data_IF_696700618938
#
_entry.id   IF_696700618938
#
_cell.length_a   1.000
_cell.length_b   1.000
_cell.length_c   1.000
_cell.angle_alpha   90.00
_cell.angle_beta   90.00
_cell.angle_gamma   90.00
#
_symmetry.space_group_name_H-M   'P 1'
#
loop_
_entity.id
_entity.type
_entity.pdbx_description
1 polymer ?
#
# COMPACT_ATOMS: atom_id res chain seq x y z
N UNK A 1 -47.98 21.45 -37.37
CA UNK A 1 -46.80 21.23 -37.44
C UNK A 1 -45.58 22.29 -36.96
N UNK A 2 -44.41 21.52 -37.02
CA UNK A 2 -43.67 21.89 -35.99
C UNK A 2 -43.36 21.05 -34.81
N UNK A 3 -41.75 20.75 -34.47
CA UNK A 3 -41.40 19.69 -34.45
C UNK A 3 -40.84 18.94 -33.07
N UNK A 4 -40.32 17.65 -33.58
CA UNK A 4 -39.84 16.97 -32.33
C UNK A 4 -38.14 17.49 -31.92
N UNK A 5 -37.48 17.33 -30.41
CA UNK A 5 -36.44 17.89 -30.47
C UNK A 5 -35.97 16.30 -29.36
N UNK A 6 -34.86 15.73 -30.23
CA UNK A 6 -34.15 14.63 -29.26
C UNK A 6 -33.23 15.24 -28.56
N UNK A 7 -33.20 15.12 -27.41
CA UNK A 7 -31.66 15.31 -26.30
C UNK A 7 -31.04 13.86 -26.56
N UNK A 8 -29.80 14.07 -27.07
CA UNK A 8 -28.55 13.23 -26.79
C UNK A 8 -27.54 13.48 -25.60
N UNK A 9 -27.39 12.76 -24.95
CA UNK A 9 -26.49 13.17 -23.80
C UNK A 9 -24.90 12.56 -24.32
N UNK A 10 -24.20 13.70 -24.51
CA UNK A 10 -22.84 13.57 -24.61
C UNK A 10 -22.15 12.63 -23.44
N UNK A 11 -21.27 11.38 -24.32
CA UNK A 11 -20.19 10.68 -23.65
C UNK A 11 -19.25 11.72 -24.14
N UNK A 12 -18.74 12.53 -23.20
CA UNK A 12 -16.68 12.38 -23.08
C UNK A 12 -16.48 12.72 -21.99
N UNK A 13 -14.96 11.57 -21.64
CA UNK A 13 -13.43 12.24 -21.14
C UNK A 13 -13.93 11.50 -19.56
N UNK A 14 -13.84 10.19 -19.04
CA UNK A 14 -12.82 9.85 -18.61
C UNK A 14 -11.86 8.81 -18.67
N UNK A 15 -10.81 9.41 -18.72
CA UNK A 15 -9.64 8.41 -18.90
C UNK A 15 -8.46 9.78 -19.03
N UNK A 16 -8.39 10.35 -17.65
CA UNK A 16 -7.18 11.09 -17.41
C UNK A 16 -6.57 11.31 -16.08
N UNK A 17 -7.20 10.67 -14.95
CA UNK A 17 -6.86 11.15 -13.78
C UNK A 17 -5.76 9.69 -13.04
N UNK A 18 -5.77 9.23 -13.27
CA UNK A 18 -5.14 7.16 -13.14
C UNK A 18 -4.06 7.84 -13.28
N UNK A 19 -3.30 8.49 -14.35
CA UNK A 19 -2.14 8.55 -14.84
C UNK A 19 -1.26 9.51 -13.95
N UNK A 20 -1.89 11.07 -14.05
CA UNK A 20 -1.39 11.93 -13.57
C UNK A 20 -0.52 11.04 -11.33
N UNK A 21 -1.41 10.91 -10.84
CA UNK A 21 -1.22 10.03 -9.91
C UNK A 21 0.09 9.47 -9.76
N UNK A 22 0.64 8.79 -10.45
CA UNK A 22 1.61 7.91 -10.91
C UNK A 22 2.80 8.45 -11.12
N UNK A 23 2.88 9.86 -11.81
CA UNK A 23 3.65 10.46 -12.85
C UNK A 23 4.49 11.09 -11.21
N UNK A 24 3.25 11.54 -9.97
CA UNK A 24 4.02 12.32 -9.25
C UNK A 24 4.45 11.42 -7.78
N UNK A 25 4.44 10.11 -8.03
CA UNK A 25 5.11 9.15 -7.10
C UNK A 25 6.57 9.01 -7.61
N UNK A 26 6.45 8.43 -9.02
CA UNK A 26 7.17 8.17 -9.81
C UNK A 26 8.82 9.39 -9.76
N UNK A 27 8.02 10.65 -9.77
CA UNK A 27 8.51 11.87 -9.58
C UNK A 27 9.48 12.15 -8.03
N UNK A 28 8.70 12.24 -7.32
CA UNK A 28 9.36 12.21 -5.64
C UNK A 28 10.35 11.27 -5.41
N UNK A 29 10.29 10.10 -6.18
CA UNK A 29 11.67 9.19 -5.91
C UNK A 29 12.74 10.47 -6.44
N UNK A 30 12.61 10.71 -8.02
CA UNK A 30 13.68 11.09 -9.06
C UNK A 30 14.44 12.16 -8.15
N UNK A 31 13.48 13.26 -7.67
CA UNK A 31 14.18 14.26 -6.62
C UNK A 31 14.73 13.86 -5.55
N UNK A 32 14.77 12.65 -4.77
CA UNK A 32 15.07 12.35 -3.63
C UNK A 32 16.90 12.07 -3.67
N UNK A 33 16.74 11.34 -4.97
CA UNK A 33 17.85 10.45 -5.71
C UNK A 33 18.98 11.81 -6.25
N UNK A 34 18.52 12.89 -6.81
CA UNK A 34 19.21 14.27 -7.23
C UNK A 34 19.38 14.96 -6.02
N UNK A 35 19.23 14.86 -4.59
CA UNK A 35 19.26 15.41 -3.47
C UNK A 35 20.44 14.62 -3.07
N UNK A 36 20.85 13.18 -3.14
CA UNK A 36 21.35 12.77 -1.84
C UNK A 36 23.08 13.07 -3.30
N UNK A 37 22.58 12.96 -4.23
CA UNK A 37 23.84 12.88 -4.95
C UNK A 37 25.02 14.47 -4.96
N UNK A 38 24.10 15.39 -4.77
CA UNK A 38 25.05 16.76 -4.42
C UNK A 38 25.95 16.75 -2.95
N UNK A 39 25.83 15.71 -2.03
CA UNK A 39 26.42 16.13 -1.14
C UNK A 39 28.34 15.10 -1.07
N UNK A 40 28.48 15.08 -2.49
CA UNK A 40 30.12 14.45 -2.19
C UNK A 40 31.07 15.36 -2.74
N UNK A 41 31.64 16.09 -2.05
CA UNK A 41 33.31 16.83 -2.25
C UNK A 41 34.00 16.92 -0.75
N UNK A 42 35.48 16.43 -0.66
CA UNK A 42 36.33 16.48 -0.32
C UNK A 42 36.31 16.66 1.10
N UNK A 43 37.17 15.40 1.54
CA UNK A 43 38.22 15.65 2.56
C UNK A 43 39.33 14.62 2.08
N UNK A 44 40.63 15.23 1.94
CA UNK A 44 41.90 14.44 2.02
C UNK A 44 42.60 15.20 3.13
N UNK A 45 43.55 14.13 3.95
CA UNK A 45 44.07 14.20 5.13
C UNK A 45 44.60 12.69 5.85
N UNK A 46 45.47 12.38 5.41
CA UNK A 46 46.88 12.09 6.62
C UNK A 46 47.09 11.15 6.99
N UNK A 47 47.56 9.95 7.45
CA UNK A 47 48.13 8.70 8.31
C UNK A 47 48.67 9.10 9.54
N UNK A 48 48.04 8.69 10.67
CA UNK A 48 48.77 8.24 12.04
C UNK A 48 48.40 7.55 12.38
N UNK A 49 49.37 6.24 13.17
CA UNK A 49 48.88 5.24 13.49
C UNK A 49 48.92 5.22 14.89
N UNK A 50 48.20 5.08 16.04
CA UNK A 50 48.61 5.00 17.46
C UNK A 50 47.50 4.35 17.77
N UNK A 51 47.20 3.14 18.38
CA UNK A 51 46.76 2.29 18.79
C UNK A 51 45.57 2.87 20.34
N UNK A 52 44.12 2.19 19.91
CA UNK A 52 43.46 3.05 20.93
C UNK A 52 41.75 1.87 20.43
N UNK A 53 41.81 1.55 21.29
CA UNK A 53 40.09 0.36 21.33
C UNK A 53 38.68 1.61 21.53
N UNK A 54 39.68 3.22 21.80
CA UNK A 54 38.98 4.04 21.91
C UNK A 54 39.28 5.31 20.74
N UNK A 55 38.30 4.51 19.58
CA UNK A 55 38.37 5.77 18.76
C UNK A 55 37.89 7.33 18.83
N UNK A 56 38.15 7.93 18.38
CA UNK A 56 37.18 9.55 18.43
C UNK A 56 36.15 9.26 18.35
N UNK A 57 35.14 9.46 19.04
CA UNK A 57 33.53 9.56 18.87
C UNK A 57 33.48 9.85 17.40
N UNK A 58 32.49 9.02 17.12
CA UNK A 58 31.84 9.05 15.72
C UNK A 58 31.21 10.09 15.51
N UNK A 59 30.94 11.34 14.44
CA UNK A 59 30.17 12.14 14.31
C UNK A 59 28.71 11.06 14.00
N UNK A 60 27.51 11.81 14.46
CA UNK A 60 26.38 11.44 13.98
C UNK A 60 25.49 11.89 13.12
N UNK A 61 24.89 11.51 11.84
CA UNK A 61 25.11 10.10 11.15
C UNK A 61 26.28 9.85 10.48
N UNK A 62 26.80 8.57 10.61
CA UNK A 62 28.37 8.43 10.31
C UNK A 62 28.62 8.77 9.21
N UNK A 63 28.02 8.69 7.60
CA UNK A 63 27.90 9.29 6.49
C UNK A 63 28.59 7.99 5.69
N UNK A 64 28.88 7.04 6.34
CA UNK A 64 29.04 5.87 5.91
C UNK A 64 27.99 5.07 5.76
N UNK A 65 27.22 4.58 4.73
CA UNK A 65 26.10 3.63 4.68
C UNK A 65 27.23 1.82 4.39
N UNK A 66 26.53 1.36 5.31
CA UNK A 66 26.96 0.19 5.45
C UNK A 66 25.69 -1.01 4.44
N UNK A 67 25.85 -1.31 3.91
CA UNK A 67 25.18 -2.17 2.75
C UNK A 67 25.80 -3.33 1.90
N UNK A 68 25.43 -4.48 2.30
CA UNK A 68 26.11 -5.76 1.37
C UNK A 68 25.11 -6.03 0.17
N UNK A 69 25.93 -5.84 -0.70
CA UNK A 69 24.96 -6.53 -2.28
C UNK A 69 24.01 -5.54 -2.45
N UNK A 70 23.91 -4.34 -1.89
CA UNK A 70 22.11 -4.04 -2.31
C UNK A 70 22.40 -3.12 -3.19
N UNK A 71 21.74 -2.63 -4.03
CA UNK A 71 22.14 -2.18 -5.41
C UNK A 71 21.00 -0.76 -5.25
N UNK A 72 21.34 0.52 -5.94
CA UNK A 72 20.81 1.73 -6.00
C UNK A 72 19.13 1.09 -6.53
N UNK A 73 19.13 0.37 -8.27
CA UNK A 73 18.03 0.08 -8.44
C UNK A 73 17.02 -0.44 -7.48
N UNK A 74 17.34 -1.37 -7.03
CA UNK A 74 16.86 -2.44 -5.90
C UNK A 74 16.21 -1.57 -5.04
N UNK A 75 17.75 -0.59 -4.18
CA UNK A 75 16.93 0.08 -2.89
C UNK A 75 15.98 1.27 -3.66
N UNK A 76 15.60 1.34 -4.56
CA UNK A 76 14.66 2.38 -5.08
C UNK A 76 13.48 1.54 -5.77
N UNK A 77 13.09 0.34 -6.20
CA UNK A 77 12.16 -0.50 -6.29
C UNK A 77 11.48 -0.74 -4.92
N UNK A 78 12.60 -0.85 -4.35
CA UNK A 78 11.72 -1.12 -2.40
C UNK A 78 11.08 0.17 -2.07
N UNK A 79 11.91 0.74 -2.28
CA UNK A 79 11.21 2.50 -1.77
C UNK A 79 9.77 2.75 -2.66
N UNK A 80 10.16 2.29 -3.47
CA UNK A 80 8.80 2.55 -4.58
C UNK A 80 7.29 1.76 -4.35
N UNK A 81 8.25 0.55 -3.83
CA UNK A 81 6.69 -0.31 -3.83
C UNK A 81 6.48 0.00 -1.77
N UNK A 82 7.76 0.24 -0.78
CA UNK A 82 6.70 1.62 0.15
C UNK A 82 5.55 2.25 0.02
N UNK A 83 5.79 3.19 -0.92
CA UNK A 83 5.07 4.23 -1.06
C UNK A 83 3.73 3.66 -2.31
N UNK A 84 4.00 2.58 -2.43
CA UNK A 84 2.82 1.87 -3.42
C UNK A 84 1.62 1.22 -2.03
N UNK A 85 2.38 0.54 -1.00
CA UNK A 85 1.81 -0.12 0.57
C UNK A 85 1.23 1.08 0.69
N UNK A 86 1.67 2.26 1.32
CA UNK A 86 1.65 3.42 1.47
C UNK A 86 0.25 3.81 1.16
N UNK A 87 -0.17 3.67 -0.20
CA UNK A 87 -1.04 4.67 -1.11
C UNK A 87 -2.42 3.70 -0.62
N UNK A 88 -1.95 2.38 -0.50
CA UNK A 88 -3.05 0.88 -0.67
C UNK A 88 -3.39 1.19 0.97
N UNK A 89 -2.88 1.13 1.95
CA UNK A 89 -3.45 1.62 3.24
C UNK A 89 -3.97 2.53 3.44
N UNK A 90 -4.07 3.38 2.91
CA UNK A 90 -4.62 5.31 2.87
C UNK A 90 -5.83 5.03 2.17
N UNK A 91 -6.30 4.47 1.07
CA UNK A 91 -6.99 4.14 0.28
C UNK A 91 -8.05 3.19 1.17
N UNK A 92 -7.49 2.19 1.66
CA UNK A 92 -8.52 1.22 2.73
C UNK A 92 -9.10 1.90 3.84
N UNK A 93 -8.60 2.91 4.54
CA UNK A 93 -8.60 3.49 5.45
C UNK A 93 -9.82 4.72 4.99
N UNK A 94 -10.16 5.60 3.98
CA UNK A 94 -11.03 5.82 3.30
C UNK A 94 -12.21 5.45 3.11
N UNK A 95 -12.08 3.69 2.52
CA UNK A 95 -12.97 3.10 2.16
C UNK A 95 -14.09 2.85 3.53
N UNK A 96 -13.03 2.59 4.57
CA UNK A 96 -13.42 1.56 5.81
C UNK A 96 -14.30 3.18 6.60
N UNK A 97 -13.36 4.34 6.33
CA UNK A 97 -14.35 5.29 7.07
C UNK A 97 -15.71 5.83 6.06
N UNK A 98 -15.86 5.49 4.74
CA UNK A 98 -16.99 5.86 4.16
C UNK A 98 -18.58 4.95 4.55
N UNK A 99 -17.80 3.72 4.92
CA UNK A 99 -18.57 2.33 5.14
C UNK A 99 -19.19 2.43 7.11
N UNK A 100 -18.56 2.86 7.63
CA UNK A 100 -18.84 3.75 8.61
C UNK A 100 -19.84 4.81 9.10
N UNK A 101 -19.64 5.27 7.95
CA UNK A 101 -20.79 6.26 8.88
C UNK A 101 -22.73 6.22 8.78
N UNK A 102 -22.67 6.92 9.44
CA UNK A 102 -24.15 6.33 9.99
C UNK A 102 -25.60 6.45 8.83
N UNK A 103 -24.82 6.81 7.85
CA UNK A 103 -25.98 7.41 6.90
C UNK A 103 -25.39 6.17 5.82
N UNK A 104 -24.51 5.33 5.90
CA UNK A 104 -24.26 4.14 4.71
C UNK A 104 -24.18 3.01 5.92
N UNK A 105 -23.78 2.84 7.21
CA UNK A 105 -24.24 1.60 8.08
C UNK A 105 -23.64 0.35 8.02
N UNK A 106 -22.83 -0.04 6.84
CA UNK A 106 -22.28 -1.20 6.84
C UNK A 106 -21.08 -1.93 7.21
N UNK A 107 -21.23 -2.77 8.13
CA UNK A 107 -20.06 -2.90 9.39
C UNK A 107 -19.57 -4.13 8.85
N UNK A 108 -19.89 -4.93 8.14
CA UNK A 108 -19.12 -5.64 7.44
C UNK A 108 -18.18 -5.13 6.78
N UNK A 109 -18.25 -4.19 5.40
CA UNK A 109 -17.12 -3.50 4.87
C UNK A 109 -16.43 -3.04 5.63
N UNK A 110 -16.93 -1.80 6.56
CA UNK A 110 -16.29 -0.95 7.39
C UNK A 110 -15.18 -2.27 8.07
N UNK A 111 -15.63 -3.41 9.07
CA UNK A 111 -14.69 -4.24 9.46
C UNK A 111 -13.54 -4.89 8.50
N UNK A 112 -14.03 -5.21 7.52
CA UNK A 112 -13.17 -5.46 6.14
C UNK A 112 -12.28 -4.58 5.62
N UNK A 113 -12.67 -3.23 5.21
CA UNK A 113 -11.90 -2.39 4.42
C UNK A 113 -10.68 -2.08 5.96
N UNK A 114 -11.39 -1.69 7.17
CA UNK A 114 -9.92 -1.37 8.22
C UNK A 114 -9.18 -2.74 8.10
N UNK A 115 -9.25 -4.23 8.64
CA UNK A 115 -8.41 -5.08 8.23
C UNK A 115 -7.38 -5.39 7.07
N UNK A 116 -8.08 -4.51 5.67
CA UNK A 116 -7.05 -4.56 4.83
C UNK A 116 -6.41 -3.47 4.70
N UNK A 117 -6.62 -2.34 5.36
CA UNK A 117 -5.72 -0.82 5.91
C UNK A 117 -4.80 -1.16 7.05
N UNK A 118 -4.83 -2.40 7.84
CA UNK A 118 -3.50 -2.79 8.93
C UNK A 118 -2.67 -3.61 8.05
N UNK A 119 -3.29 -5.02 6.81
CA UNK A 119 -2.49 -5.37 6.61
C UNK A 119 -1.44 -4.57 5.54
N UNK A 120 -2.11 -4.05 4.12
CA UNK A 120 -1.44 -3.14 3.85
C UNK A 120 -0.15 -2.05 4.45
N UNK A 121 -0.35 -1.43 5.97
CA UNK A 121 0.47 -0.70 6.84
C UNK A 121 1.99 -1.71 7.08
N UNK A 122 0.93 -3.07 7.38
CA UNK A 122 2.35 -3.87 7.91
C UNK A 122 2.65 -4.30 6.53
N UNK A 123 2.38 -4.59 5.35
CA UNK A 123 2.72 -4.75 3.94
C UNK A 123 4.16 -3.56 4.36
N UNK A 124 3.82 -2.36 4.23
CA UNK A 124 4.77 -1.11 4.03
C UNK A 124 5.58 -1.10 4.64
N UNK A 125 5.62 -1.69 6.19
CA UNK A 125 6.67 -1.94 7.16
C UNK A 125 7.13 -2.53 7.55
N UNK A 126 7.35 -4.10 6.89
CA UNK A 126 8.20 -4.62 6.26
C UNK A 126 9.22 -4.53 5.29
N UNK A 127 8.52 -3.75 3.99
CA UNK A 127 9.60 -3.40 2.92
C UNK A 127 10.44 -2.39 3.89
N UNK A 128 9.78 -1.21 4.26
CA UNK A 128 10.78 -0.20 4.93
C UNK A 128 11.66 -1.11 5.88
N UNK A 129 11.34 -2.04 6.71
CA UNK A 129 12.33 -2.71 7.68
C UNK A 129 13.78 -3.64 6.56
N UNK A 130 13.42 -3.87 5.68
CA UNK A 130 14.20 -4.59 4.91
C UNK A 130 15.04 -3.29 4.37
N UNK A 131 14.32 -2.24 3.99
CA UNK A 131 15.26 -1.39 3.53
C UNK A 131 16.22 -0.96 4.32
N UNK A 132 15.97 -0.75 5.42
CA UNK A 132 17.31 -0.46 6.65
C UNK A 132 18.09 -1.95 6.97
N UNK A 133 17.49 -2.73 7.42
CA UNK A 133 17.88 -4.00 7.64
C UNK A 133 19.32 -3.62 6.31
N UNK A 134 19.05 -4.47 4.87
CA UNK A 134 19.61 -3.96 4.26
C UNK A 134 20.98 -2.20 4.06
N UNK A 135 20.95 -2.08 4.89
CA UNK A 135 21.93 -0.62 5.16
C UNK A 135 21.16 0.56 4.57
N UNK A 136 19.95 0.53 3.50
CA UNK A 136 19.74 1.31 2.68
C UNK A 136 19.14 2.80 3.18
N UNK A 137 18.75 3.75 2.53
CA UNK A 137 17.55 4.88 3.08
C UNK A 137 16.18 5.11 2.97
N UNK A 138 15.37 5.04 3.52
CA UNK A 138 13.82 5.24 3.27
C UNK A 138 13.51 6.59 2.69
N UNK A 139 12.99 6.33 1.84
CA UNK A 139 12.28 7.77 1.22
C UNK A 139 10.79 7.73 0.86
N UNK A 140 9.89 8.62 1.58
CA UNK A 140 8.70 8.22 2.02
C UNK A 140 8.02 9.65 0.89
N UNK A 141 7.55 9.17 0.58
CA UNK A 141 6.42 10.39 -0.49
C UNK A 141 5.16 10.90 0.26
N UNK A 142 4.54 11.85 -0.48
CA UNK A 142 3.34 12.27 0.13
C UNK A 142 2.28 11.27 -0.32
N UNK A 143 1.39 10.60 0.43
CA UNK A 143 0.00 9.91 -0.31
C UNK A 143 -0.45 10.76 -0.36
N UNK A 144 -1.62 11.21 -1.77
CA UNK A 144 -2.27 11.56 -1.68
C UNK A 144 -3.47 10.97 -2.50
N UNK A 145 -4.66 11.36 -1.42
CA UNK A 145 -6.05 10.92 -1.23
C UNK A 145 -6.53 10.20 -2.36
N UNK A 146 -8.02 9.37 -2.57
CA UNK A 146 -8.54 9.21 -3.87
C UNK A 146 -9.40 10.81 -4.37
N UNK A 147 -9.40 10.33 -5.31
CA UNK A 147 -10.15 11.75 -5.90
C UNK A 147 -11.34 11.36 -5.87
N UNK A 148 -12.05 10.17 -5.65
CA UNK A 148 -13.67 10.06 -5.20
C UNK A 148 -13.31 9.33 -4.33
N UNK A 149 -13.96 9.91 -2.48
CA UNK A 149 -14.13 9.64 -1.00
C UNK A 149 -15.24 9.21 -0.63
N UNK A 150 -16.53 9.37 -1.93
CA UNK A 150 -17.82 9.13 -2.08
C UNK A 150 -18.14 7.77 -1.58
N UNK A 151 -17.11 6.76 -2.29
CA UNK A 151 -17.53 5.25 -2.44
C UNK A 151 -18.60 4.66 -3.45
N UNK A 152 -20.02 5.41 -3.29
CA UNK A 152 -21.38 5.09 -3.28
C UNK A 152 -21.87 4.06 -2.98
N UNK A 153 -21.36 2.92 -3.28
CA UNK A 153 -21.62 1.30 -3.10
C UNK A 153 -20.57 0.75 -2.34
N UNK A 154 -20.93 -0.70 -2.28
CA UNK A 154 -19.62 -1.69 -2.31
C UNK A 154 -19.36 -2.31 -3.04
N UNK A 155 -20.16 -2.39 -4.38
CA UNK A 155 -19.59 -2.83 -5.93
C UNK A 155 -18.33 -1.83 -6.11
N UNK A 156 -18.54 -0.43 -6.09
CA UNK A 156 -17.76 0.74 -6.43
C UNK A 156 -16.62 0.57 -6.03
N UNK A 157 -16.42 0.66 -4.16
CA UNK A 157 -15.31 0.27 -3.18
C UNK A 157 -14.45 -1.04 -3.67
N UNK A 158 -15.52 -2.11 -3.99
CA UNK A 158 -14.18 -3.31 -4.41
C UNK A 158 -14.02 -3.64 -5.92
N UNK A 159 -14.68 -3.01 -6.31
CA UNK A 159 -13.87 -2.77 -8.07
C UNK A 159 -12.58 -1.85 -7.41
N UNK A 160 -12.70 -0.97 -6.73
CA UNK A 160 -11.51 -0.44 -7.09
C UNK A 160 -9.93 -0.70 -5.97
N UNK A 161 -10.64 -1.27 -4.76
CA UNK A 161 -9.65 -2.63 -4.16
C UNK A 161 -9.37 -3.02 -5.30
N UNK A 162 -9.67 -3.63 -5.88
CA UNK A 162 -9.23 -4.75 -7.24
C UNK A 162 -8.39 -4.38 -8.09
N UNK A 163 -8.61 -3.31 -8.12
CA UNK A 163 -7.43 -2.61 -9.20
C UNK A 163 -6.10 -1.70 -8.70
N UNK A 164 -6.72 -1.66 -7.32
CA UNK A 164 -5.56 -1.69 -6.27
C UNK A 164 -4.69 -2.60 -6.13
N UNK A 165 -5.35 -3.77 -6.08
CA UNK A 165 -4.23 -5.34 -5.61
C UNK A 165 -3.61 -5.35 -6.96
N UNK A 166 -4.37 -5.65 -7.96
CA UNK A 166 -3.60 -5.71 -9.17
C UNK A 166 -2.68 -4.56 -9.57
N UNK A 167 -2.83 -3.32 -9.01
CA UNK A 167 -1.68 -2.18 -8.86
C UNK A 167 -0.51 -2.47 -8.02
N UNK A 168 -0.59 -2.98 -6.95
CA UNK A 168 0.30 -3.32 -6.04
C UNK A 168 0.95 -5.05 -6.58
N UNK A 169 0.61 -5.44 -6.89
CA UNK A 169 1.41 -7.27 -7.23
C UNK A 169 1.79 -6.33 -8.91
N UNK A 170 1.41 -5.75 -9.51
CA UNK A 170 2.48 -5.08 -10.90
C UNK A 170 3.59 -4.44 -10.25
N UNK A 171 3.50 -3.73 -9.04
CA UNK A 171 4.57 -3.16 -8.69
C UNK A 171 6.07 -4.07 -7.90
N UNK A 172 5.08 -4.97 -7.18
CA UNK A 172 5.84 -6.24 -6.57
C UNK A 172 6.79 -7.23 -7.60
N UNK A 173 6.50 -7.65 -8.71
CA UNK A 173 6.62 -8.36 -9.25
C UNK A 173 7.60 -7.53 -10.70
N UNK A 174 7.62 -6.11 -10.57
CA UNK A 174 8.30 -4.89 -11.40
C UNK A 174 9.90 -5.36 -10.35
N UNK A 175 9.57 -4.97 -8.93
CA UNK A 175 10.48 -4.98 -7.58
C UNK A 175 11.27 -6.51 -7.95
N UNK A 176 10.67 -7.20 -8.07
CA UNK A 176 11.59 -8.30 -8.24
C UNK A 176 12.43 -8.70 -9.15
N UNK A 177 11.86 -8.50 -10.69
CA UNK A 177 12.36 -8.20 -11.99
C UNK A 177 13.76 -7.29 -11.61
N UNK A 178 13.54 -6.38 -11.27
CA UNK A 178 15.11 -5.62 -10.51
C UNK A 178 15.92 -6.40 -9.55
N UNK A 179 15.30 -6.75 -8.84
CA UNK A 179 16.37 -7.85 -8.22
C UNK A 179 17.07 -8.55 -8.47
N UNK A 180 16.37 -9.56 -9.23
CA UNK A 180 16.90 -10.88 -10.38
C UNK A 180 17.98 -10.04 -11.80
N UNK A 181 17.47 -8.91 -12.18
CA UNK A 181 18.62 -8.45 -12.73
C UNK A 181 19.81 -7.85 -12.23
N UNK A 182 19.47 -7.73 -11.10
CA UNK A 182 21.45 -7.24 -10.24
C UNK A 182 21.95 -8.36 -9.02
N UNK A 183 21.05 -10.00 -9.66
CA UNK A 183 21.46 -11.01 -8.90
C UNK A 183 21.29 -10.89 -7.24
N UNK A 184 20.43 -9.88 -6.83
CA UNK A 184 20.01 -10.12 -5.56
C UNK A 184 19.35 -11.11 -4.91
N UNK A 185 19.81 -12.29 -5.02
CA UNK A 185 18.95 -13.06 -4.36
C UNK A 185 18.19 -12.85 -3.18
N UNK A 186 18.42 -12.06 -2.07
CA UNK A 186 18.24 -12.17 -0.99
C UNK A 186 17.06 -11.09 -1.05
N UNK A 187 16.80 -10.03 -1.73
CA UNK A 187 15.67 -9.33 -2.07
C UNK A 187 14.81 -10.16 -3.31
N UNK A 188 15.04 -11.43 -3.78
CA UNK A 188 14.19 -11.70 -4.91
C UNK A 188 13.59 -12.62 -3.92
N UNK A 189 14.14 -13.09 -3.09
CA UNK A 189 13.57 -14.41 -1.17
C UNK A 189 12.65 -13.76 -0.89
N UNK A 190 13.11 -12.47 -0.41
CA UNK A 190 11.73 -11.54 0.49
C UNK A 190 10.39 -11.33 -0.25
N UNK A 191 11.01 -10.97 -1.69
CA UNK A 191 9.44 -10.70 -2.22
C UNK A 191 8.34 -11.58 -2.44
N UNK A 192 9.34 -12.98 -3.51
CA UNK A 192 8.50 -13.99 -3.56
C UNK A 192 8.13 -14.57 -2.59
N UNK A 193 9.39 -14.95 -1.46
CA UNK A 193 8.48 -15.87 -0.90
C UNK A 193 7.12 -15.08 0.95
N UNK A 194 7.96 -13.72 0.79
CA UNK A 194 7.37 -12.68 1.80
C UNK A 194 6.01 -12.17 1.25
N UNK A 195 5.35 -12.17 -0.43
CA UNK A 195 4.79 -11.22 -0.66
C UNK A 195 3.16 -12.03 -1.56
N UNK A 196 4.11 -12.72 -2.66
CA UNK A 196 3.71 -13.23 -3.92
C UNK A 196 2.39 -14.22 -3.86
N UNK A 197 2.48 -15.29 -3.12
CA UNK A 197 0.96 -15.78 -2.48
C UNK A 197 -0.12 -15.16 -1.93
N UNK A 198 0.37 -14.71 -1.16
CA UNK A 198 -0.86 -13.69 -0.45
C UNK A 198 -0.93 -12.66 -1.61
N UNK A 199 -0.32 -11.86 -2.62
CA UNK A 199 -0.68 -11.35 -2.88
C UNK A 199 -1.94 -11.82 -4.36
N UNK A 200 -1.37 -12.80 -4.74
CA UNK A 200 -2.21 -13.43 -5.58
C UNK A 200 -3.51 -14.03 -4.84
N UNK A 201 -3.46 -14.65 -3.79
CA UNK A 201 -4.73 -14.79 -2.68
C UNK A 201 -5.45 -13.37 -2.96
N UNK A 202 -5.19 -12.24 -2.37
CA UNK A 202 -5.74 -10.99 -2.11
C UNK A 202 -6.50 -10.91 -3.23
N UNK A 203 -5.86 -10.81 -5.03
CA UNK A 203 -6.19 -10.68 -5.89
C UNK A 203 -7.40 -11.33 -5.85
N UNK A 204 -7.62 -13.06 -6.15
CA UNK A 204 -8.76 -13.66 -6.06
C UNK A 204 -9.26 -13.04 -5.05
N UNK A 205 -9.54 -13.28 -4.05
CA UNK A 205 -10.58 -12.95 -3.18
C UNK A 205 -11.48 -11.32 -3.78
N UNK A 206 -10.57 -10.36 -3.56
CA UNK A 206 -11.34 -9.17 -4.12
C UNK A 206 -12.02 -9.70 -5.73
N UNK A 207 -11.21 -10.32 -6.72
CA UNK A 207 -11.95 -10.58 -7.73
C UNK A 207 -13.75 -11.35 -7.66
N UNK A 208 -13.41 -12.41 -6.51
CA UNK A 208 -14.74 -13.60 -6.15
C UNK A 208 -15.80 -12.44 -5.69
N UNK A 209 -15.55 -11.71 -4.66
CA UNK A 209 -16.24 -10.45 -4.31
C UNK A 209 -16.39 -9.40 -5.17
N UNK A 210 -16.01 -8.59 -6.09
CA UNK A 210 -16.60 -7.73 -7.04
C UNK A 210 -17.53 -9.07 -7.97
N UNK A 211 -16.96 -9.99 -8.33
CA UNK A 211 -18.16 -10.75 -9.11
C UNK A 211 -19.24 -11.05 -8.92
N UNK A 212 -19.66 -11.39 -6.90
CA UNK A 212 -20.49 -11.50 -6.28
C UNK A 212 -21.50 -10.17 -6.47
N UNK A 213 -20.72 -9.57 -6.13
CA UNK A 213 -21.70 -7.85 -5.84
C UNK A 213 -22.40 -7.72 -7.57
N UNK A 214 -21.25 -7.79 -8.45
CA UNK A 214 -22.14 -7.51 -9.66
C UNK A 214 -23.36 -8.35 -9.94
N UNK A 215 -23.26 -9.56 -9.86
CA UNK A 215 -24.33 -10.20 -9.81
C UNK A 215 -25.39 -10.46 -9.11
N UNK A 216 -25.39 -9.86 -7.73
CA UNK A 216 -26.55 -9.89 -6.83
C UNK A 216 -27.08 -8.17 -7.31
N UNK A 217 -26.53 -7.69 -7.69
CA UNK A 217 -26.62 -5.70 -7.99
C UNK A 217 -26.70 -5.27 -6.71
N UNK A 218 -27.61 -4.07 -7.01
CA UNK A 218 -27.21 -2.53 -6.16
C UNK A 218 -28.61 -2.37 -4.88
N UNK A 219 -29.17 -3.25 -4.58
CA UNK A 219 -30.50 -3.38 -3.77
C UNK A 219 -30.58 -3.27 -2.43
N UNK A 220 -30.96 -2.57 -1.57
CA UNK A 220 -30.83 -2.73 -0.19
C UNK A 220 -31.08 -3.88 0.63
N UNK A 221 -31.39 -4.81 0.06
CA UNK A 221 -31.32 -6.01 0.38
C UNK A 221 -29.85 -6.72 0.22
N UNK A 222 -29.56 -6.73 -0.95
CA UNK A 222 -28.38 -7.28 -1.66
C UNK A 222 -27.01 -7.08 -0.45
N UNK A 223 -27.11 -5.43 -0.60
CA UNK A 223 -26.40 -5.02 0.41
C UNK A 223 -25.98 -5.35 1.67
N UNK A 224 -27.27 -5.22 2.42
CA UNK A 224 -27.14 -5.88 4.05
C UNK A 224 -26.82 -7.40 3.92
N UNK A 225 -27.43 -8.06 3.08
CA UNK A 225 -26.95 -9.90 3.00
C UNK A 225 -25.55 -10.03 2.42
N UNK A 226 -24.99 -8.99 1.56
CA UNK A 226 -23.39 -9.16 1.50
C UNK A 226 -22.50 -8.48 2.57
N UNK A 227 -23.20 -7.45 3.22
CA UNK A 227 -22.69 -7.00 4.35
C UNK A 227 -22.23 -8.04 5.33
N UNK A 228 -23.77 -8.33 5.69
CA UNK A 228 -23.47 -9.74 7.11
C UNK A 228 -22.37 -10.66 6.83
N UNK A 229 -22.54 -11.57 5.55
CA UNK A 229 -21.47 -12.53 4.77
C UNK A 229 -20.27 -12.09 4.86
N UNK A 230 -19.93 -10.60 4.71
CA UNK A 230 -18.61 -10.19 4.96
C UNK A 230 -17.90 -10.37 6.04
N UNK A 231 -18.74 -9.67 7.01
CA UNK A 231 -18.53 -9.52 8.26
C UNK A 231 -18.11 -11.05 9.00
N UNK A 232 -19.04 -11.79 8.52
CA UNK A 232 -19.02 -13.26 9.64
C UNK A 232 -17.71 -14.12 8.64
N UNK A 233 -17.79 -14.31 7.35
CA UNK A 233 -16.74 -14.86 6.94
C UNK A 233 -15.45 -14.01 6.30
N UNK A 234 -15.70 -13.22 6.39
CA UNK A 234 -13.69 -12.31 5.33
C UNK A 234 -13.16 -11.81 6.46
N UNK A 235 -14.08 -10.82 7.64
CA UNK A 235 -13.46 -10.34 8.44
C UNK A 235 -12.89 -11.21 9.67
N UNK A 236 -11.65 -10.87 10.37
CA UNK A 236 -10.90 -11.44 11.14
C UNK A 236 -11.64 -10.90 12.84
N UNK A 237 -11.71 -11.68 13.94
CA UNK A 237 -12.12 -11.92 14.68
C UNK A 237 -11.81 -10.19 15.87
N UNK A 238 -10.92 -9.95 15.86
CA UNK A 238 -9.40 -8.84 15.91
C UNK A 238 -10.33 -7.36 15.35
N UNK A 239 -10.86 -7.09 13.74
CA UNK A 239 -11.81 -6.53 13.31
C UNK A 239 -12.53 -6.54 13.33
N UNK A 240 -13.54 -7.19 13.81
CA UNK A 240 -15.07 -7.03 14.23
C UNK A 240 -15.55 -5.92 14.60
N UNK A 241 -15.93 -5.08 14.39
CA UNK A 241 -16.54 -3.86 15.15
C UNK A 241 -17.45 -4.02 15.82
N UNK A 242 -18.25 -4.70 15.37
CA UNK A 242 -19.78 -5.33 16.57
C UNK A 242 -19.71 -6.23 17.44
N UNK A 243 -18.27 -7.17 17.65
CA UNK A 243 -17.79 -7.99 18.55
C UNK A 243 -16.96 -7.39 19.08
N UNK A 244 -17.60 -7.11 20.72
CA UNK A 244 -16.59 -6.45 21.73
C UNK A 244 -15.61 -7.60 21.70
N UNK A 245 -14.47 -7.35 22.23
CA UNK A 245 -13.77 -8.46 23.05
C UNK A 245 -14.36 -8.50 24.11
N UNK A 246 -15.27 -9.51 24.92
CA UNK A 246 -15.41 -10.14 25.94
C UNK A 246 -14.14 -10.61 26.91
N UNK A 247 -12.93 -9.34 27.44
CA UNK A 247 -12.01 -10.01 27.92
C UNK A 247 -12.44 -10.82 29.06
N UNK A 248 -12.80 -12.19 29.59
CA UNK A 248 -12.81 -12.96 31.00
C UNK A 248 -11.49 -11.71 32.19
N UNK A 249 -12.33 -11.01 32.99
CA UNK A 249 -11.75 -10.39 33.69
C UNK A 249 -11.14 -11.43 34.39
N UNK A 250 -9.90 -11.78 34.75
CA UNK A 250 -9.55 -12.96 35.97
C UNK A 250 -9.21 -11.97 37.47
N UNK A 251 -10.29 -12.28 37.82
CA UNK A 251 -10.39 -12.60 39.46
C UNK A 251 -9.58 -12.45 39.90
N UNK A 252 -8.20 -11.90 40.14
CA UNK A 252 -7.17 -12.56 41.16
C UNK A 252 -7.90 -12.54 42.52
N UNK A 253 -7.74 -13.78 42.77
CA UNK A 253 -7.86 -14.33 44.56
C UNK A 253 -6.86 -14.45 44.74
#
# INVERSE_FOLDING_TARGET
MLPVLYHRPFYRLFRFSSYVSLQTQHLCYKRSQDSSNLRKRSESGNRDQVNSCIGKPMKWPSGKKSHFDFHNETESAMNEQINVESKAFYYYLSMAAYFGRVDVALPGCESFFMQMHHEEHEHALRFLNYVNMRGGEVHLCAIMPSDDQDWKCPLHAFKTALQLEIEVGKYLVAANAVAEKHGDLNASDFIITGFMEDQMKSVNQMGRLVTMLSGIGDQALARFIFDKDLLENYVKPDYNILKHKSQPRKLNK
#
